data_IF_512901679320
#
_entry.id   IF_512901679320
#
_cell.length_a   1.000
_cell.length_b   1.000
_cell.length_c   1.000
_cell.angle_alpha   90.00
_cell.angle_beta   90.00
_cell.angle_gamma   90.00
#
_symmetry.space_group_name_H-M   'P 1'
#
loop_
_entity.id
_entity.type
_entity.pdbx_description
1 polymer ?
#
# COMPACT_ATOMS: atom_id res chain seq x y z
N UNK A 1 7.52 1.69 11.54
CA UNK A 1 6.77 1.31 9.55
C UNK A 1 5.58 1.73 9.67
N UNK A 2 5.35 1.54 8.19
CA UNK A 2 4.01 1.56 8.56
C UNK A 2 3.05 0.35 8.60
N UNK A 3 1.64 0.91 9.16
CA UNK A 3 1.06 -0.61 9.16
C UNK A 3 0.52 -1.28 8.06
N UNK A 4 -0.11 -2.15 7.62
CA UNK A 4 -0.97 -2.69 6.73
C UNK A 4 -2.12 -1.53 6.28
N UNK A 5 -2.88 -1.40 7.28
CA UNK A 5 -3.45 0.11 6.35
C UNK A 5 -3.23 1.04 5.41
N UNK A 6 -2.18 1.29 6.31
CA UNK A 6 -1.85 2.37 6.00
C UNK A 6 -0.92 2.05 4.18
N UNK A 7 0.19 1.22 4.53
CA UNK A 7 0.48 0.86 3.18
C UNK A 7 -0.19 0.83 1.91
N UNK A 8 -1.34 -0.41 2.51
CA UNK A 8 -2.35 -0.69 1.10
C UNK A 8 -3.04 0.95 0.25
N UNK A 9 -3.55 2.25 1.70
CA UNK A 9 -3.98 3.32 0.95
C UNK A 9 -3.03 3.97 0.18
N UNK A 10 -1.90 3.83 0.75
CA UNK A 10 -0.73 4.86 0.03
C UNK A 10 -0.36 4.19 -1.30
N UNK A 11 -0.28 2.45 -1.30
CA UNK A 11 0.31 2.24 -2.48
C UNK A 11 -1.11 1.96 -3.81
N UNK A 12 -2.29 2.06 -3.17
CA UNK A 12 -3.61 2.07 -4.01
C UNK A 12 -3.64 3.52 -4.61
N UNK A 13 -3.14 4.49 -3.96
CA UNK A 13 -3.33 5.93 -4.51
C UNK A 13 -2.15 6.42 -5.30
N UNK A 14 -0.64 5.82 -5.38
CA UNK A 14 0.44 5.99 -6.01
C UNK A 14 0.29 5.44 -7.58
N UNK A 15 -0.90 4.38 -7.29
CA UNK A 15 -1.02 3.41 -8.61
C UNK A 15 -2.06 3.73 -9.19
N UNK A 16 -2.75 4.70 -8.78
CA UNK A 16 -3.97 5.77 -9.42
C UNK A 16 -5.75 4.72 -9.06
N UNK A 17 -5.23 4.11 -8.36
CA UNK A 17 -6.38 3.53 -8.06
C UNK A 17 -7.69 3.70 -7.15
N UNK A 18 -8.94 3.72 -7.26
CA UNK A 18 -10.32 4.11 -6.47
C UNK A 18 -10.21 2.93 -5.50
N UNK A 19 -11.11 3.54 -4.23
CA UNK A 19 -11.49 2.29 -3.19
C UNK A 19 -12.11 1.01 -3.56
N UNK A 20 -13.42 1.95 -5.06
CA UNK A 20 -14.10 1.73 -5.97
C UNK A 20 -13.67 0.50 -6.91
N UNK A 21 -12.32 0.73 -7.37
CA UNK A 21 -12.16 -0.06 -8.24
C UNK A 21 -11.06 -1.36 -7.86
N UNK A 22 -10.56 -0.93 -7.05
CA UNK A 22 -9.69 -2.21 -5.90
C UNK A 22 -11.61 -3.14 -5.56
N UNK A 23 -11.66 -2.73 -4.65
CA UNK A 23 -13.08 -3.45 -4.55
C UNK A 23 -13.88 -4.40 -5.57
N UNK A 24 -13.83 -3.79 -7.23
CA UNK A 24 -14.31 -4.67 -7.98
C UNK A 24 -13.28 -5.87 -8.62
N UNK A 25 -11.84 -5.23 -8.22
CA UNK A 25 -11.18 -6.30 -8.82
C UNK A 25 -11.21 -7.79 -8.16
N UNK A 26 -11.17 -7.20 -6.65
CA UNK A 26 -11.37 -8.14 -5.43
C UNK A 26 -12.54 -9.16 -5.52
N UNK A 27 -13.56 -8.37 -6.19
CA UNK A 27 -15.27 -9.30 -6.30
C UNK A 27 -16.05 -8.70 -5.00
N UNK A 28 -15.84 -7.89 -4.55
CA UNK A 28 -16.25 -7.39 -2.99
C UNK A 28 -17.05 -6.00 -3.19
N UNK A 29 -17.71 -5.53 -2.15
CA UNK A 29 -18.25 -4.68 -2.06
C UNK A 29 -17.26 -3.76 -1.63
N UNK A 30 -17.29 -2.16 -2.13
CA UNK A 30 -16.41 -1.06 -1.47
C UNK A 30 -16.81 -0.70 -0.17
N UNK A 31 -17.21 -1.08 0.43
CA UNK A 31 -17.37 -1.28 2.30
C UNK A 31 -16.36 -2.23 2.65
N UNK A 32 -16.15 -3.21 2.31
CA UNK A 32 -15.53 -4.08 2.26
C UNK A 32 -14.41 -4.07 2.64
N UNK A 33 -13.85 -3.18 1.50
CA UNK A 33 -12.23 -3.15 1.13
C UNK A 33 -12.06 -1.37 2.19
N UNK A 34 -12.95 -0.64 1.95
CA UNK A 34 -12.68 0.65 2.52
C UNK A 34 -12.27 0.41 4.48
N UNK A 35 -13.17 -1.14 4.79
CA UNK A 35 -12.96 -1.31 6.55
C UNK A 35 -11.47 -1.91 6.38
N UNK A 36 -10.37 -2.51 5.44
CA UNK A 36 -8.93 -2.87 5.16
C UNK A 36 -8.19 -1.67 5.50
N UNK A 37 -8.38 -0.38 4.57
CA UNK A 37 -8.00 0.63 4.43
C UNK A 37 -8.37 1.09 5.93
N UNK A 38 -8.76 1.25 6.45
CA UNK A 38 -9.24 2.08 8.08
C UNK A 38 -9.13 0.96 8.90
N UNK A 39 -8.62 0.04 8.54
CA UNK A 39 -7.34 -0.69 9.74
C UNK A 39 -8.96 -1.71 10.95
N UNK A 40 -10.10 -1.56 10.45
CA UNK A 40 -11.78 -2.37 11.10
C UNK A 40 -11.69 -3.65 10.96
N UNK A 41 -10.81 -4.14 9.45
CA UNK A 41 -11.09 -5.78 8.95
C UNK A 41 -9.83 -6.06 8.49
N UNK A 42 -9.28 -7.23 8.25
CA UNK A 42 -8.27 -7.69 7.70
C UNK A 42 -8.51 -8.62 6.54
N UNK A 43 -7.96 -8.73 5.62
CA UNK A 43 -7.82 -9.76 4.46
C UNK A 43 -7.55 -11.05 5.13
N UNK A 44 -8.26 -11.99 4.01
CA UNK A 44 -7.75 -13.30 4.63
C UNK A 44 -6.76 -13.47 3.53
N UNK A 45 -5.83 -14.47 3.82
CA UNK A 45 -4.39 -14.45 3.20
C UNK A 45 -4.43 -14.91 1.18
N UNK A 46 -5.72 -15.28 1.36
CA UNK A 46 -5.74 -15.10 -0.97
C UNK A 46 -6.24 -13.78 -1.23
N UNK A 47 -6.83 -13.14 -0.26
CA UNK A 47 -7.47 -11.65 -0.54
C UNK A 47 -5.93 -10.94 -0.43
N UNK A 48 -5.34 -11.00 0.47
CA UNK A 48 -3.79 -10.11 0.83
C UNK A 48 -2.84 -10.36 -0.33
N UNK A 49 -2.77 -11.99 -0.99
CA UNK A 49 -1.84 -12.25 -2.14
C UNK A 49 -2.09 -11.71 -3.51
N UNK A 50 -3.87 -11.24 -3.54
CA UNK A 50 -4.05 -10.47 -4.76
C UNK A 50 -3.56 -9.11 -5.08
N UNK A 51 -4.05 -8.63 -3.34
CA UNK A 51 -3.62 -6.78 -3.41
C UNK A 51 -2.18 -7.08 -3.66
N UNK A 52 -1.53 -7.99 -3.06
CA UNK A 52 0.16 -7.78 -3.20
C UNK A 52 0.40 -7.73 -4.73
N UNK A 53 -0.01 -8.61 -5.22
CA UNK A 53 -0.11 -8.90 -7.14
C UNK A 53 -0.62 -7.79 -7.69
N UNK A 54 -1.64 -7.79 -7.70
CA UNK A 54 -1.96 -6.77 -8.42
C UNK A 54 -1.27 -5.24 -7.74
N UNK A 55 -1.49 -4.38 -6.81
CA UNK A 55 -0.04 -3.42 -6.88
C UNK A 55 1.70 -3.45 -6.99
N UNK A 56 1.80 -4.84 -6.87
CA UNK A 56 2.89 -5.54 -7.91
C UNK A 56 4.22 -4.96 -6.46
N UNK A 57 3.77 -5.41 -5.62
CA UNK A 57 4.76 -5.39 -4.41
C UNK A 57 4.52 -6.64 -3.58
N UNK A 58 5.60 -6.96 -2.41
CA UNK A 58 5.53 -8.34 -1.87
C UNK A 58 4.64 -8.11 -0.93
N UNK A 59 4.10 -9.20 -0.11
CA UNK A 59 3.38 -9.18 0.75
C UNK A 59 4.56 -8.80 2.32
N UNK A 60 5.52 -9.35 2.33
CA UNK A 60 6.48 -7.91 3.06
C UNK A 60 6.11 -6.66 3.61
N UNK A 61 6.28 -6.55 2.20
CA UNK A 61 6.22 -4.62 1.91
C UNK A 61 4.98 -4.04 2.25
N UNK A 62 4.02 -5.19 1.77
CA UNK A 62 2.23 -4.71 1.66
C UNK A 62 2.19 -4.83 3.61
N UNK A 63 3.10 -5.67 4.38
CA UNK A 63 2.98 -6.06 5.58
C UNK A 63 3.14 -5.41 6.41
N UNK A 64 4.02 -4.19 6.49
CA UNK A 64 4.89 -3.33 6.86
C UNK A 64 6.03 -3.85 7.68
N UNK A 65 6.77 -5.33 6.70
CA UNK A 65 7.86 -5.89 7.82
C UNK A 65 9.38 -5.28 7.09
N UNK A 66 8.93 -4.49 6.07
CA UNK A 66 10.23 -4.05 5.41
C UNK A 66 9.64 -2.46 4.68
N UNK A 67 11.03 -1.51 4.32
CA UNK A 67 10.67 -0.65 3.70
C UNK A 67 11.33 -0.93 2.73
N UNK A 68 12.09 -2.10 2.02
CA UNK A 68 13.07 -2.49 0.96
C UNK A 68 12.51 -3.06 -0.32
N UNK A 69 12.40 -2.97 -1.68
CA UNK A 69 12.37 -3.37 -2.44
C UNK A 69 13.42 -3.73 -3.14
N UNK A 70 13.13 -5.03 -4.13
CA UNK A 70 14.43 -4.46 -5.30
C UNK A 70 13.98 -3.74 -6.31
N UNK A 71 14.46 -3.08 -7.01
CA UNK A 71 14.45 -2.11 -8.18
C UNK A 71 14.66 -3.36 -9.57
N UNK A 72 14.44 -2.76 -10.47
CA UNK A 72 14.56 -3.68 -11.82
C UNK A 72 15.74 -4.54 -11.97
N UNK A 73 16.84 -3.83 -11.53
CA UNK A 73 18.16 -4.78 -11.18
C UNK A 73 18.41 -5.18 -10.31
N UNK A 74 17.52 -5.81 -9.36
CA UNK A 74 17.25 -6.98 -8.21
C UNK A 74 18.40 -5.82 -7.42
N UNK A 75 18.43 -4.76 -7.08
CA UNK A 75 18.93 -4.05 -5.60
C UNK A 75 18.17 -3.56 -4.61
N UNK A 76 17.94 -3.75 -3.64
CA UNK A 76 17.21 -3.67 -2.59
C UNK A 76 17.31 -1.56 -2.13
N UNK A 77 15.91 -1.44 -2.56
CA UNK A 77 15.89 0.27 -2.60
C UNK A 77 14.87 0.10 -1.58
N UNK A 78 14.93 1.43 -0.39
CA UNK A 78 13.88 2.25 -0.34
C UNK A 78 12.60 2.53 -1.21
N UNK A 79 12.01 2.12 -1.08
CA UNK A 79 10.61 2.93 -1.85
C UNK A 79 9.75 4.03 -0.66
N UNK A 80 10.23 4.99 -0.53
CA UNK A 80 9.54 6.23 0.42
C UNK A 80 8.19 6.74 -0.67
N UNK A 81 7.07 6.90 -0.31
CA UNK A 81 5.69 6.97 -0.94
C UNK A 81 6.27 8.56 -1.27
N UNK A 82 5.92 8.96 -2.74
CA UNK A 82 6.16 9.96 -3.47
C UNK A 82 5.78 11.53 -3.35
N UNK A 83 5.25 11.10 -2.12
CA UNK A 83 4.75 12.79 -1.44
C UNK A 83 5.51 12.42 0.15
N UNK A 84 6.69 12.07 0.25
CA UNK A 84 7.24 12.14 1.99
C UNK A 84 8.01 13.81 1.18
N UNK A 85 7.99 15.10 1.54
CA UNK A 85 8.31 15.99 0.83
C UNK A 85 10.19 15.64 1.58
N UNK A 86 10.79 15.76 0.45
CA UNK A 86 12.20 15.67 0.90
C UNK A 86 12.77 16.80 1.88
N UNK A 87 13.20 16.55 2.83
CA UNK A 87 13.50 17.63 4.32
C UNK A 87 13.77 18.74 3.75
N UNK A 88 12.61 19.28 4.04
CA UNK A 88 12.57 20.84 3.03
C UNK A 88 12.89 22.11 4.18
N UNK A 89 13.95 22.52 4.79
CA UNK A 89 14.13 23.50 5.42
C UNK A 89 12.59 24.25 5.51
N UNK A 90 11.99 24.78 6.39
CA UNK A 90 11.46 25.84 6.77
C UNK A 90 10.48 26.35 7.72
N UNK A 91 10.48 27.09 8.24
CA UNK A 91 9.93 27.30 9.46
C UNK A 91 8.70 27.60 9.79
N UNK A 92 7.86 27.18 10.68
CA UNK A 92 6.75 27.40 10.96
C UNK A 92 6.22 29.13 11.61
N UNK A 93 5.17 29.35 11.46
CA UNK A 93 4.40 30.54 12.18
C UNK A 93 3.98 29.44 13.07
#
# INVERSE_FOLDING_TARGET
MPTFPERLKELRKAKGFTQKSMAEYLGMVEQAYQMYEYGKREPNHETTIKIADHLDVSLDYLMGRTNYWPDANGNMIIKTPPDEPAAGNGAKP
#
